data_IF_235442824328
#
_entry.id   IF_235442824328
#
_cell.length_a   1.000
_cell.length_b   1.000
_cell.length_c   1.000
_cell.angle_alpha   90.00
_cell.angle_beta   90.00
_cell.angle_gamma   90.00
#
_symmetry.space_group_name_H-M   'P 1'
#
loop_
_entity.id
_entity.type
_entity.pdbx_description
1 polymer ?
#
# COMPACT_ATOMS: atom_id res chain seq x y z
N UNK A 1 -4.50 -0.24 -5.18
CA UNK A 1 -3.66 0.26 -4.09
C UNK A 1 -2.97 -1.69 -3.73
N UNK A 2 -3.99 -2.46 -3.59
CA UNK A 2 -3.76 -3.78 -2.75
C UNK A 2 -2.89 -4.97 -4.19
N UNK A 3 -3.91 -4.91 -5.03
CA UNK A 3 -2.71 -5.35 -6.52
C UNK A 3 -1.40 -4.85 -6.72
N UNK A 4 -1.06 -3.43 -6.63
CA UNK A 4 0.30 -2.99 -6.80
C UNK A 4 1.21 -3.52 -5.62
N UNK A 5 0.15 -3.12 -4.50
CA UNK A 5 1.48 -3.57 -3.16
C UNK A 5 2.26 -5.07 -3.22
N UNK A 6 1.04 -6.10 -3.80
CA UNK A 6 1.81 -7.02 -3.55
C UNK A 6 2.15 -7.55 -4.94
N UNK A 7 2.79 -6.43 -6.34
CA UNK A 7 3.22 -6.65 -7.15
C UNK A 7 4.40 -5.60 -6.99
N UNK A 8 4.66 -5.27 -5.44
CA UNK A 8 5.79 -4.88 -5.07
C UNK A 8 6.16 -3.11 -5.23
N UNK A 9 5.12 -2.67 -5.60
CA UNK A 9 4.90 -1.11 -5.60
C UNK A 9 5.48 -0.58 -4.31
N UNK A 10 5.64 0.56 -4.44
CA UNK A 10 5.81 1.19 -3.13
C UNK A 10 4.53 1.89 -2.05
N UNK A 11 4.10 1.90 -1.28
CA UNK A 11 2.65 2.91 -1.23
C UNK A 11 2.84 4.45 -1.36
N UNK A 12 3.78 4.88 -1.54
CA UNK A 12 3.79 6.15 -2.61
C UNK A 12 2.90 5.95 -3.94
N UNK A 13 3.93 5.41 -4.55
CA UNK A 13 3.76 4.92 -6.22
C UNK A 13 2.14 4.42 -6.35
N UNK A 14 1.69 3.47 -5.30
CA UNK A 14 0.57 2.77 -5.07
C UNK A 14 -0.56 3.81 -4.59
N UNK A 15 -0.12 5.22 -4.17
CA UNK A 15 -1.28 6.12 -3.79
C UNK A 15 -1.46 7.10 -4.99
N UNK A 16 -0.68 7.39 -6.01
CA UNK A 16 -0.85 8.01 -6.66
C UNK A 16 -1.14 7.54 -7.94
N UNK A 17 -0.95 6.18 -8.24
CA UNK A 17 -1.80 5.44 -9.13
C UNK A 17 -3.15 5.11 -9.32
N UNK A 18 -3.80 5.30 -8.02
CA UNK A 18 -4.85 4.71 -7.45
C UNK A 18 -5.32 5.90 -6.92
N UNK A 19 -5.18 7.06 -7.20
CA UNK A 19 -5.95 8.36 -6.99
C UNK A 19 -6.24 8.90 -5.78
N UNK A 20 -5.29 8.81 -4.55
CA UNK A 20 -5.03 9.30 -3.39
C UNK A 20 -3.44 10.41 -3.39
N UNK A 21 -3.99 11.21 -3.01
CA UNK A 21 -3.73 12.69 -2.63
C UNK A 21 -2.19 12.59 -2.27
N UNK A 22 -1.92 11.54 -1.10
CA UNK A 22 -0.50 11.04 -0.82
C UNK A 22 -0.56 9.81 -0.05
N UNK A 23 0.13 8.91 0.31
CA UNK A 23 0.62 7.80 1.16
C UNK A 23 -0.16 7.64 2.36
N UNK A 24 -0.32 8.97 3.07
CA UNK A 24 -0.97 8.83 4.37
C UNK A 24 -2.52 8.74 4.05
N UNK A 25 -2.96 9.15 3.39
CA UNK A 25 -4.52 9.33 2.64
C UNK A 25 -4.76 7.62 2.31
N UNK A 26 -3.78 7.33 1.67
CA UNK A 26 -4.30 5.51 1.20
C UNK A 26 -4.14 4.91 2.26
N UNK A 27 -3.13 5.19 3.70
CA UNK A 27 -2.68 4.17 4.65
C UNK A 27 -4.17 4.21 5.57
N UNK A 28 -4.71 5.80 6.06
CA UNK A 28 -5.58 5.55 6.95
C UNK A 28 -7.02 4.90 6.55
N UNK A 29 -7.11 4.82 4.96
CA UNK A 29 -8.31 4.04 3.87
C UNK A 29 -8.13 2.73 4.24
N UNK A 30 -6.49 2.19 3.57
CA UNK A 30 -6.32 0.72 3.78
C UNK A 30 -5.99 0.21 5.15
N UNK A 31 -6.16 1.16 6.45
CA UNK A 31 -5.94 0.54 7.79
C UNK A 31 -7.69 0.31 8.27
N UNK A 32 -8.31 1.48 8.11
CA UNK A 32 -10.06 1.47 7.93
C UNK A 32 -10.49 -0.35 7.22
N UNK A 33 -9.98 -0.70 6.30
CA UNK A 33 -10.82 -1.52 5.16
C UNK A 33 -10.20 -3.20 5.36
N UNK A 34 -8.82 -2.84 5.92
CA UNK A 34 -7.97 -4.28 5.94
C UNK A 34 -7.64 -4.41 7.43
N UNK A 35 -7.59 -3.51 8.28
CA UNK A 35 -6.78 -3.47 9.63
C UNK A 35 -5.47 -3.82 9.69
N UNK A 36 -4.66 -3.51 8.58
CA UNK A 36 -3.08 -3.37 8.30
C UNK A 36 -2.74 -1.90 7.66
N UNK A 37 -1.33 -1.88 7.64
CA UNK A 37 -0.79 -1.15 6.90
C UNK A 37 -0.19 -1.52 5.12
N UNK A 38 -0.61 -0.52 3.95
CA UNK A 38 -0.12 -0.91 3.22
C UNK A 38 1.38 -1.31 2.82
N UNK A 39 2.64 -0.70 3.45
CA UNK A 39 3.65 -1.31 3.84
C UNK A 39 3.69 -2.81 4.44
N UNK A 40 2.76 -3.22 5.68
CA UNK A 40 3.08 -4.51 6.24
C UNK A 40 2.34 -5.33 5.20
N UNK A 41 1.04 -5.26 4.12
CA UNK A 41 0.37 -5.54 3.43
C UNK A 41 1.69 -6.20 2.45
N UNK A 42 1.93 -4.89 1.77
CA UNK A 42 3.07 -5.39 0.61
C UNK A 42 4.60 -6.46 1.02
N UNK A 43 5.22 -6.39 2.15
CA UNK A 43 6.05 -7.27 2.84
C UNK A 43 5.60 -8.44 3.23
N UNK A 44 4.27 -8.81 3.25
CA UNK A 44 3.77 -10.12 3.32
C UNK A 44 3.24 -10.80 1.87
N UNK A 45 3.11 -9.89 0.84
CA UNK A 45 2.94 -9.97 -0.65
C UNK A 45 4.41 -10.33 -1.23
N UNK A 46 5.34 -9.96 -0.57
CA UNK A 46 6.48 -9.57 -1.70
C UNK A 46 7.91 -9.79 -0.53
N UNK A 47 8.85 -10.69 -1.33
CA UNK A 47 10.03 -11.11 -0.68
C UNK A 47 11.26 -9.97 -0.52
N UNK A 48 11.16 -8.87 -0.34
CA UNK A 48 11.45 -7.87 -0.98
C UNK A 48 11.89 -6.76 -0.04
N UNK A 49 12.95 -7.03 0.54
CA UNK A 49 13.66 -6.12 1.69
C UNK A 49 13.55 -4.89 1.51
N UNK A 50 13.10 -3.83 2.61
CA UNK A 50 12.86 -2.36 2.78
C UNK A 50 14.25 -1.68 1.90
#
# INVERSE_FOLDING_TARGET
>A
ARRLLAAGRTPAQAAADVGFADQSHLGRWFRRAYRMTPAAYRRMCTNVPD
#
